data_IF_543703525113
#
_entry.id   IF_543703525113
#
_cell.length_a   1.000
_cell.length_b   1.000
_cell.length_c   1.000
_cell.angle_alpha   90.00
_cell.angle_beta   90.00
_cell.angle_gamma   90.00
#
_symmetry.space_group_name_H-M   'P 1'
#
loop_
_entity.id
_entity.type
_entity.pdbx_description
1 polymer ?
#
# COMPACT_ATOMS: atom_id res chain seq x y z
N UNK A 1 -25.95 82.22 -16.65
CA UNK A 1 -25.10 81.61 -15.98
C UNK A 1 -26.05 80.47 -15.38
N UNK A 2 -26.40 79.48 -15.74
CA UNK A 2 -26.65 78.06 -15.20
C UNK A 2 -25.65 77.10 -14.87
N UNK A 3 -25.51 76.84 -13.46
CA UNK A 3 -24.54 75.68 -13.11
C UNK A 3 -25.97 74.12 -13.11
N UNK A 4 -25.77 73.55 -13.76
CA UNK A 4 -25.98 71.90 -13.48
C UNK A 4 -24.68 71.76 -13.04
N UNK A 5 -25.02 70.98 -12.10
CA UNK A 5 -24.17 70.03 -11.53
C UNK A 5 -24.78 68.35 -10.90
N UNK A 6 -23.70 67.65 -12.24
CA UNK A 6 -23.97 66.37 -12.56
C UNK A 6 -23.34 65.44 -11.86
N UNK A 7 -24.28 64.88 -10.85
CA UNK A 7 -24.02 64.11 -10.28
C UNK A 7 -24.17 62.93 -10.76
N UNK A 8 -23.29 61.62 -10.73
CA UNK A 8 -22.48 61.12 -9.99
C UNK A 8 -23.24 59.32 -10.70
N UNK A 9 -21.81 58.68 -10.47
CA UNK A 9 -22.36 56.64 -10.58
C UNK A 9 -20.72 56.29 -11.08
N UNK A 10 -19.77 56.22 -9.87
CA UNK A 10 -18.64 55.61 -10.09
C UNK A 10 -19.36 53.54 -9.88
N UNK A 11 -19.52 53.19 -10.83
CA UNK A 11 -19.50 51.87 -10.96
C UNK A 11 -18.38 50.61 -10.53
N UNK A 12 -18.82 50.53 -9.08
CA UNK A 12 -17.66 49.50 -8.63
C UNK A 12 -17.96 48.41 -8.82
N UNK A 13 -17.24 47.69 -9.87
CA UNK A 13 -16.79 46.19 -10.59
C UNK A 13 -16.31 45.63 -9.79
N UNK A 14 -16.98 44.32 -9.08
CA UNK A 14 -16.55 43.89 -7.91
C UNK A 14 -16.49 42.39 -9.15
N UNK A 15 -14.90 42.46 -9.35
CA UNK A 15 -14.46 41.15 -9.87
C UNK A 15 -14.56 39.75 -8.87
N UNK A 16 -15.21 39.14 -9.59
CA UNK A 16 -15.68 37.94 -8.79
C UNK A 16 -14.43 36.99 -9.19
N UNK A 17 -13.12 37.23 -8.22
CA UNK A 17 -12.92 36.01 -7.78
C UNK A 17 -13.05 34.87 -8.12
N UNK A 18 -12.46 34.15 -9.46
CA UNK A 18 -13.01 33.03 -9.53
C UNK A 18 -12.12 32.00 -9.07
N UNK A 19 -12.27 31.60 -7.51
CA UNK A 19 -11.77 30.80 -7.21
C UNK A 19 -11.85 29.70 -8.01
N UNK A 20 -10.53 29.01 -8.16
CA UNK A 20 -10.20 27.68 -9.51
C UNK A 20 -10.73 26.90 -7.98
N UNK A 21 -11.15 25.67 -8.96
CA UNK A 21 -11.93 24.73 -8.07
C UNK A 21 -10.87 23.96 -7.33
N UNK A 22 -10.77 24.44 -6.04
CA UNK A 22 -10.24 23.20 -4.97
C UNK A 22 -10.37 21.61 -4.93
N UNK A 23 -9.77 21.48 -5.81
CA UNK A 23 -9.47 19.56 -5.64
C UNK A 23 -9.41 19.08 -3.74
N UNK A 24 -9.72 18.49 -3.27
CA UNK A 24 -9.58 18.09 -2.03
C UNK A 24 -8.02 17.45 -1.96
N UNK A 25 -7.48 18.44 -1.06
CA UNK A 25 -5.96 18.26 -0.55
C UNK A 25 -5.58 17.23 0.80
N UNK A 26 -6.19 16.14 0.33
CA UNK A 26 -5.76 15.62 1.28
C UNK A 26 -4.17 14.51 1.70
N UNK A 27 -3.62 15.21 2.68
CA UNK A 27 -2.44 15.47 3.03
C UNK A 27 -2.32 14.17 4.21
N UNK A 28 -0.91 13.29 4.00
CA UNK A 28 -0.77 12.39 5.33
C UNK A 28 0.25 11.43 4.92
N UNK A 29 0.86 10.84 5.96
CA UNK A 29 1.86 10.10 6.16
C UNK A 29 1.71 8.72 5.86
N UNK A 30 2.25 8.00 5.95
CA UNK A 30 1.72 5.83 5.89
C UNK A 30 3.23 5.81 6.31
N UNK A 31 3.44 4.59 7.18
CA UNK A 31 4.49 4.07 8.06
C UNK A 31 3.42 2.88 8.31
N UNK A 32 5.10 1.61 8.14
CA UNK A 32 4.57 -0.03 8.19
C UNK A 32 3.84 0.16 9.94
N UNK A 33 3.15 -0.50 10.25
CA UNK A 33 2.79 -0.76 11.60
C UNK A 33 3.22 -1.50 12.46
N UNK A 34 4.01 -2.28 12.23
CA UNK A 34 5.13 -3.28 12.67
C UNK A 34 6.26 -3.31 11.33
N UNK A 35 7.43 -2.35 11.82
CA UNK A 35 8.38 -2.55 10.54
C UNK A 35 9.32 -3.78 10.76
N UNK A 36 9.55 -4.18 11.80
CA UNK A 36 10.26 -5.58 12.55
C UNK A 36 10.00 -6.63 12.41
N UNK A 37 10.23 -7.87 12.35
CA UNK A 37 9.61 -8.73 13.46
C UNK A 37 10.56 -10.09 13.12
N UNK A 38 10.30 -11.41 13.68
CA UNK A 38 11.37 -12.55 13.21
C UNK A 38 9.96 -13.60 13.04
N UNK A 39 9.54 -14.17 12.19
CA UNK A 39 8.57 -14.88 11.33
C UNK A 39 8.60 -16.69 11.48
N UNK A 40 8.14 -17.44 11.28
CA UNK A 40 8.14 -18.83 10.62
C UNK A 40 8.30 -18.83 8.90
N UNK A 41 9.44 -20.13 8.54
CA UNK A 41 9.55 -20.12 6.85
C UNK A 41 8.24 -20.24 6.27
N UNK A 42 7.04 -21.14 6.85
CA UNK A 42 5.90 -20.92 6.28
C UNK A 42 5.01 -20.28 6.47
N UNK A 43 5.12 -18.81 7.27
CA UNK A 43 4.27 -18.02 7.98
C UNK A 43 3.89 -17.16 6.96
N UNK A 44 2.55 -16.82 6.62
CA UNK A 44 1.70 -15.78 5.67
C UNK A 44 2.08 -14.35 6.71
N UNK A 45 3.11 -12.98 5.90
CA UNK A 45 3.23 -11.96 6.66
C UNK A 45 2.29 -11.37 5.87
N UNK A 46 1.44 -10.41 6.66
CA UNK A 46 0.81 -9.40 6.36
C UNK A 46 1.24 -7.97 6.50
N UNK A 47 1.32 -7.03 5.66
CA UNK A 47 1.63 -6.13 5.29
C UNK A 47 0.86 -5.45 5.86
N UNK A 48 0.79 -4.35 6.96
CA UNK A 48 0.00 -3.41 7.72
C UNK A 48 0.76 -1.85 7.24
N UNK A 49 -0.42 -1.30 7.06
CA UNK A 49 0.16 0.46 7.13
C UNK A 49 -0.60 1.32 8.14
N UNK A 50 -0.35 2.15 8.87
CA UNK A 50 -0.44 2.85 9.65
C UNK A 50 -0.90 4.65 9.21
N UNK A 51 -2.22 5.00 8.03
CA UNK A 51 -2.07 6.35 7.39
C UNK A 51 -2.51 7.38 8.70
N UNK A 52 -1.52 8.33 8.81
CA UNK A 52 -2.26 9.71 9.53
C UNK A 52 -2.47 10.72 8.75
N UNK A 53 -3.74 11.35 8.62
CA UNK A 53 -3.65 12.59 7.90
C UNK A 53 -2.81 13.59 8.49
N UNK A 54 -2.76 14.17 8.04
CA UNK A 54 -2.23 16.22 8.44
C UNK A 54 -3.13 16.63 8.80
N UNK A 55 -3.65 17.79 10.12
CA UNK A 55 -3.92 18.83 10.99
C UNK A 55 -4.63 19.12 9.66
N UNK A 56 -3.81 19.75 8.47
CA UNK A 56 -4.08 20.74 7.41
C UNK A 56 -4.90 20.27 6.35
N UNK A 57 -4.76 18.70 6.43
CA UNK A 57 -5.85 17.75 5.67
C UNK A 57 -7.15 18.10 5.24
N UNK A 58 -7.78 18.03 4.36
CA UNK A 58 -9.23 17.78 4.19
C UNK A 58 -9.39 16.14 4.63
N UNK A 59 -10.72 15.85 5.35
CA UNK A 59 -11.25 14.71 5.71
C UNK A 59 -11.34 13.79 4.48
N UNK A 60 -10.60 12.82 4.79
CA UNK A 60 -11.44 11.57 3.77
C UNK A 60 -12.33 10.82 4.46
N UNK A 61 -13.26 10.74 3.07
CA UNK A 61 -14.32 10.51 3.10
C UNK A 61 -14.38 8.67 2.22
N UNK A 62 -14.50 7.67 2.76
CA UNK A 62 -15.11 6.77 1.56
C UNK A 62 -16.43 6.12 1.56
N UNK A 63 -17.62 5.74 1.07
CA UNK A 63 -18.41 5.29 1.55
C UNK A 63 -18.71 4.06 0.31
N UNK A 64 -18.73 2.80 0.57
CA UNK A 64 -18.72 1.91 -0.14
C UNK A 64 -20.32 1.54 -0.80
N UNK A 65 -20.81 2.33 -0.55
CA UNK A 65 -22.75 2.17 -0.88
C UNK A 65 -23.03 2.56 -1.86
N UNK A 66 -22.05 3.61 -2.01
CA UNK A 66 -22.65 4.76 -3.31
C UNK A 66 -21.12 4.62 -4.10
N UNK A 67 -21.26 3.66 -5.60
CA UNK A 67 -20.79 3.46 -6.36
C UNK A 67 -21.35 3.91 -7.19
N UNK A 68 -20.25 5.20 -8.55
CA UNK A 68 -19.15 4.25 -9.01
C UNK A 68 -18.17 4.72 -8.20
N UNK A 69 -18.34 6.03 -7.51
CA UNK A 69 -17.38 7.49 -6.93
C UNK A 69 -17.04 6.93 -5.20
N UNK A 70 -17.87 6.08 -4.63
CA UNK A 70 -17.62 5.70 -3.18
C UNK A 70 -17.91 7.06 -2.83
N UNK A 71 -18.65 7.76 -2.60
CA UNK A 71 -19.23 8.71 -1.88
C UNK A 71 -18.20 10.17 -2.85
N UNK A 72 -17.32 10.06 -3.29
CA UNK A 72 -16.77 11.17 -3.90
C UNK A 72 -17.92 11.83 -5.36
N UNK A 73 -17.63 13.45 -5.55
CA UNK A 73 -18.39 14.02 -6.13
C UNK A 73 -17.39 14.22 -7.51
N UNK A 74 -17.99 14.35 -9.08
CA UNK A 74 -17.40 14.49 -9.72
C UNK A 74 -16.81 15.59 -9.89
N UNK A 75 -17.31 16.98 -9.58
CA UNK A 75 -17.14 18.50 -9.33
C UNK A 75 -15.63 18.44 -8.47
N UNK A 76 -15.08 17.37 -7.52
CA UNK A 76 -14.24 17.02 -7.00
C UNK A 76 -12.82 16.62 -8.10
N UNK A 77 -12.85 16.02 -9.05
CA UNK A 77 -12.38 15.07 -10.20
C UNK A 77 -11.39 16.58 -10.88
N UNK A 78 -10.23 15.68 -11.33
CA UNK A 78 -9.37 16.40 -12.15
C UNK A 78 -9.95 16.72 -13.41
N UNK A 79 -10.02 18.31 -14.21
CA UNK A 79 -10.68 18.17 -15.34
C UNK A 79 -9.68 17.15 -16.32
N UNK A 80 -8.74 17.31 -16.01
CA UNK A 80 -7.46 16.34 -16.91
C UNK A 80 -6.80 15.68 -16.47
N UNK A 81 -6.13 14.65 -17.01
CA UNK A 81 -4.91 13.97 -16.85
C UNK A 81 -3.92 13.80 -17.70
N UNK A 82 -2.44 14.22 -17.19
CA UNK A 82 -1.42 14.37 -17.93
C UNK A 82 -1.92 15.33 -19.42
N UNK A 83 -2.73 16.57 -18.98
CA UNK A 83 -2.58 16.88 -20.45
C UNK A 83 -4.27 16.45 -21.36
N UNK A 84 -4.33 15.65 -21.28
CA UNK A 84 -5.56 15.10 -22.05
C UNK A 84 -6.90 15.14 -20.83
N UNK A 85 -7.73 16.13 -21.72
CA UNK A 85 -8.91 16.07 -20.48
C UNK A 85 -10.08 15.30 -20.64
N UNK A 86 -10.65 15.08 -19.36
CA UNK A 86 -11.88 14.28 -19.24
C UNK A 86 -12.46 14.65 -19.96
N UNK A 87 -13.40 13.69 -20.59
CA UNK A 87 -14.77 13.96 -21.49
C UNK A 87 -16.02 12.98 -20.57
N UNK A 88 -15.50 12.36 -19.72
CA UNK A 88 -16.43 11.68 -18.83
C UNK A 88 -15.63 10.55 -17.99
N UNK A 89 -16.11 11.07 -16.51
CA UNK A 89 -15.84 9.86 -15.88
C UNK A 89 -16.49 8.12 -15.35
N UNK A 90 -15.71 7.28 -15.34
CA UNK A 90 -16.50 5.85 -15.33
C UNK A 90 -16.36 5.64 -13.94
N UNK A 91 -15.59 5.65 -12.87
CA UNK A 91 -15.20 5.17 -11.69
C UNK A 91 -13.90 5.73 -10.97
N UNK A 92 -14.39 5.45 -9.80
CA UNK A 92 -12.68 5.95 -8.46
C UNK A 92 -12.45 4.53 -8.46
N UNK A 93 -11.03 4.24 -8.71
CA UNK A 93 -9.96 3.33 -8.27
C UNK A 93 -9.52 3.64 -6.83
N UNK A 94 -9.46 2.68 -5.82
CA UNK A 94 -8.50 2.79 -5.08
C UNK A 94 -7.51 1.72 -5.63
N UNK A 95 -5.90 1.91 -5.28
CA UNK A 95 -5.22 0.98 -5.68
C UNK A 95 -4.44 0.81 -4.36
N UNK A 96 -3.39 -0.40 -4.19
CA UNK A 96 -2.29 -0.66 -3.34
C UNK A 96 -0.79 -0.86 -3.86
N UNK A 97 0.09 -0.18 -3.82
CA UNK A 97 1.56 -0.17 -4.45
C UNK A 97 2.61 -0.11 -4.10
N UNK A 98 3.69 -1.39 -4.92
CA UNK A 98 4.77 -1.76 -3.84
C UNK A 98 5.53 -1.57 -5.06
N UNK A 99 6.92 -1.35 -4.65
CA UNK A 99 8.27 -1.33 -5.78
C UNK A 99 8.40 -2.93 -5.61
N UNK A 100 8.81 -3.28 -7.02
CA UNK A 100 9.48 -4.49 -7.27
C UNK A 100 11.58 -4.55 -7.29
N UNK A 101 11.83 -3.91 -6.13
CA UNK A 101 12.70 -3.84 -5.63
C UNK A 101 12.94 -4.27 -4.56
N UNK A 102 12.68 -5.36 -3.90
CA UNK A 102 11.82 -5.67 -2.56
C UNK A 102 12.69 -7.21 -2.48
N UNK A 103 13.42 -7.90 -1.18
CA UNK A 103 13.61 -9.27 -1.10
C UNK A 103 12.69 -10.36 -1.22
N UNK A 104 11.80 -9.52 -0.75
CA UNK A 104 10.76 -10.88 -0.95
C UNK A 104 10.06 -12.08 -1.88
N UNK A 105 10.24 -10.91 -3.08
CA UNK A 105 9.49 -11.34 -4.48
C UNK A 105 10.65 -10.36 -5.30
N UNK A 106 11.48 -11.38 -5.94
CA UNK A 106 12.65 -10.78 -6.69
C UNK A 106 11.45 -10.38 -8.03
N UNK A 107 11.91 -8.82 -8.34
CA UNK A 107 10.94 -8.41 -9.59
C UNK A 107 9.33 -8.91 -9.30
N UNK A 108 9.00 -8.57 -8.22
CA UNK A 108 7.60 -9.10 -8.17
C UNK A 108 6.85 -10.26 -8.48
N UNK A 109 8.51 -10.64 -8.64
CA UNK A 109 7.99 -12.44 -8.75
C UNK A 109 8.62 -13.21 -9.83
N UNK A 110 9.64 -13.03 -9.75
CA UNK A 110 10.70 -13.57 -10.35
C UNK A 110 10.93 -15.07 -10.16
N UNK A 111 11.33 -15.90 -11.14
CA UNK A 111 11.74 -17.51 -10.53
C UNK A 111 12.83 -16.92 -9.63
N UNK A 112 12.31 -17.75 -8.30
CA UNK A 112 13.16 -17.78 -7.22
C UNK A 112 13.03 -16.82 -5.63
N UNK A 113 11.94 -15.84 -6.35
CA UNK A 113 11.21 -15.58 -5.33
C UNK A 113 11.18 -16.74 -4.12
N UNK A 114 11.03 -16.16 -2.59
CA UNK A 114 10.73 -17.39 -1.98
C UNK A 114 9.13 -16.49 -1.15
N UNK A 115 8.75 -15.52 -1.50
CA UNK A 115 6.79 -15.16 -1.62
C UNK A 115 6.55 -14.58 -2.86
N UNK A 116 5.23 -15.19 -2.77
CA UNK A 116 4.08 -14.60 -3.79
C UNK A 116 3.34 -13.34 -2.99
N UNK A 117 2.95 -12.62 -3.79
CA UNK A 117 2.09 -11.79 -3.23
C UNK A 117 0.90 -11.60 -3.22
N UNK A 118 -0.32 -11.57 -2.28
CA UNK A 118 -1.46 -11.32 -2.81
C UNK A 118 -2.21 -10.07 -1.79
N UNK A 119 -3.28 -9.64 -2.76
CA UNK A 119 -4.26 -8.61 -2.20
C UNK A 119 -5.49 -9.47 -1.34
N UNK A 120 -5.93 -9.29 -0.28
CA UNK A 120 -6.80 -9.75 -0.04
C UNK A 120 -7.94 -9.70 -0.51
N UNK A 121 -8.77 -10.87 -1.20
CA UNK A 121 -10.02 -10.12 -1.70
C UNK A 121 -11.32 -9.82 -1.04
N UNK A 122 -10.86 -10.36 -0.19
CA UNK A 122 -12.13 -9.49 1.14
C UNK A 122 -11.62 -8.55 2.06
N UNK A 123 -10.51 -8.24 2.51
CA UNK A 123 -10.26 -7.57 3.47
C UNK A 123 -9.23 -6.42 3.24
N UNK A 124 -8.87 -5.88 2.45
CA UNK A 124 -7.73 -5.01 2.21
C UNK A 124 -7.67 -3.63 2.57
N UNK A 125 -7.66 -2.32 2.11
CA UNK A 125 -8.05 -1.22 2.12
C UNK A 125 -9.71 -1.13 2.15
N UNK A 126 -9.88 -1.44 1.15
CA UNK A 126 -11.55 -2.01 1.06
C UNK A 126 -12.25 -2.68 2.17
N UNK A 127 -11.87 -2.42 2.95
CA UNK A 127 -12.74 -2.50 4.84
C UNK A 127 -13.19 -1.35 5.06
N UNK A 128 -12.74 -0.25 4.93
CA UNK A 128 -12.83 1.21 5.68
C UNK A 128 -13.98 1.66 4.60
N UNK A 129 -14.77 2.08 5.56
CA UNK A 129 -15.84 2.96 5.41
C UNK A 129 -16.66 3.76 6.36
N UNK A 130 -16.82 5.13 5.93
CA UNK A 130 -16.42 6.13 6.85
C UNK A 130 -15.89 7.37 6.32
N UNK A 131 -15.30 8.26 7.77
CA UNK A 131 -14.75 9.27 7.46
C UNK A 131 -13.42 9.93 8.63
N UNK A 132 -12.30 9.60 8.07
CA UNK A 132 -10.90 10.48 8.50
C UNK A 132 -11.06 11.70 8.78
N UNK A 133 -10.82 12.47 9.76
CA UNK A 133 -10.74 13.47 10.01
C UNK A 133 -9.16 14.20 9.75
N UNK A 134 -9.12 15.27 9.84
CA UNK A 134 -7.45 15.40 10.30
C UNK A 134 -6.92 15.25 11.52
N UNK A 135 -5.49 14.71 11.64
CA UNK A 135 -5.52 14.23 12.84
C UNK A 135 -5.75 13.10 12.92
N UNK A 136 -6.70 12.37 12.41
CA UNK A 136 -6.97 10.90 13.03
C UNK A 136 -6.07 9.71 12.03
N UNK A 137 -6.07 8.61 12.98
CA UNK A 137 -5.11 7.53 12.35
C UNK A 137 -5.77 6.16 12.21
N UNK A 138 -5.22 5.27 10.95
CA UNK A 138 -6.01 4.21 11.10
C UNK A 138 -4.80 3.27 10.22
N UNK A 139 -5.42 2.06 10.73
CA UNK A 139 -4.38 0.83 9.88
C UNK A 139 -5.01 -0.23 9.09
N UNK A 140 -4.54 -0.25 7.98
CA UNK A 140 -4.71 -1.10 6.69
C UNK A 140 -3.81 -2.06 6.27
N UNK A 141 -4.63 -2.81 6.10
CA UNK A 141 -4.04 -4.13 5.21
C UNK A 141 -3.27 -4.04 4.24
N UNK A 142 -2.58 -3.73 3.47
CA UNK A 142 -2.42 -3.72 2.11
C UNK A 142 -2.60 -5.02 1.27
N UNK A 143 -1.79 -6.38 1.54
CA UNK A 143 -1.18 -7.27 1.18
C UNK A 143 -0.86 -8.28 1.56
N UNK A 144 -0.84 -9.32 1.58
CA UNK A 144 -0.27 -10.93 2.03
C UNK A 144 1.15 -11.27 1.33
N UNK A 145 1.85 -11.27 1.69
CA UNK A 145 3.13 -12.21 1.86
C UNK A 145 3.15 -13.61 1.65
N UNK A 146 2.66 -14.22 0.98
CA UNK A 146 2.52 -16.04 0.57
C UNK A 146 3.82 -17.08 0.96
N UNK A 147 4.55 -17.47 1.42
CA UNK A 147 6.32 -17.90 1.52
C UNK A 147 5.78 -18.85 0.20
N UNK A 148 6.62 -19.38 -0.62
CA UNK A 148 6.34 -20.59 -1.40
C UNK A 148 5.88 -21.90 -0.90
N UNK A 149 5.82 -23.02 -1.29
CA UNK A 149 5.37 -24.72 -0.46
C UNK A 149 6.05 -25.04 0.63
N UNK A 150 7.64 -24.50 0.18
CA UNK A 150 8.34 -25.17 0.99
C UNK A 150 8.83 -24.27 1.99
N UNK A 151 8.52 -23.44 2.32
CA UNK A 151 8.50 -22.27 3.11
C UNK A 151 10.02 -21.59 2.21
N UNK A 152 9.70 -20.46 2.46
CA UNK A 152 11.12 -19.02 2.74
C UNK A 152 12.22 -19.74 3.26
N UNK A 153 13.52 -19.58 2.65
CA UNK A 153 14.88 -19.74 3.26
C UNK A 153 15.34 -19.08 4.38
N UNK A 154 15.71 -19.15 5.37
CA UNK A 154 16.55 -18.33 6.55
C UNK A 154 17.13 -17.27 5.57
N UNK A 155 16.71 -15.90 6.67
CA UNK A 155 17.27 -14.80 6.33
C UNK A 155 16.91 -13.88 6.95
N UNK A 156 17.18 -12.67 6.14
CA UNK A 156 16.75 -11.56 6.27
C UNK A 156 15.66 -10.63 5.01
N UNK A 157 14.48 -10.15 5.03
CA UNK A 157 13.91 -9.82 3.71
C UNK A 157 13.15 -8.66 4.19
N UNK A 158 13.71 -7.66 3.03
CA UNK A 158 13.05 -6.15 3.09
C UNK A 158 12.22 -5.84 1.83
N UNK A 159 11.16 -4.56 2.40
CA UNK A 159 10.58 -4.03 1.52
C UNK A 159 10.38 -2.38 1.63
N UNK A 160 10.88 -1.87 0.70
CA UNK A 160 11.32 -0.35 0.99
C UNK A 160 10.28 0.56 0.87
N UNK A 161 9.16 0.21 -0.18
CA UNK A 161 8.22 1.02 -0.97
C UNK A 161 6.72 0.13 -0.54
N UNK A 162 5.45 0.67 0.21
CA UNK A 162 4.40 0.42 -0.34
C UNK A 162 3.61 1.51 -0.10
N UNK A 163 2.40 1.31 -0.62
CA UNK A 163 2.03 2.53 -0.62
C UNK A 163 0.10 2.24 -1.06
N UNK A 164 -0.70 3.15 -1.26
CA UNK A 164 -2.12 3.41 -1.56
C UNK A 164 -2.66 4.35 -1.88
N UNK A 165 -3.49 4.52 -2.56
CA UNK A 165 -4.19 5.79 -3.19
C UNK A 165 -5.46 5.40 -3.34
N UNK A 166 -6.29 6.68 -4.33
CA UNK A 166 -7.44 6.96 -5.00
C UNK A 166 -6.93 7.31 -6.50
N UNK A 167 -7.18 6.84 -7.19
CA UNK A 167 -7.39 7.11 -8.73
C UNK A 167 -8.79 7.23 -8.96
N UNK A 168 -8.64 8.34 -10.46
CA UNK A 168 -9.78 8.03 -10.71
C UNK A 168 -9.78 7.99 -12.32
N UNK A 169 -10.74 6.97 -13.19
CA UNK A 169 -10.78 6.52 -14.85
C UNK A 169 -11.75 7.17 -15.00
N UNK A 170 -11.62 7.41 -16.25
CA UNK A 170 -12.69 7.81 -17.16
C UNK A 170 -12.44 7.72 -18.89
N UNK A 171 -12.41 8.30 -19.60
CA UNK A 171 -12.58 8.63 -20.91
C UNK A 171 -12.05 9.94 -21.45
N UNK A 172 -11.15 10.36 -22.58
CA UNK A 172 -11.34 11.55 -23.11
C UNK A 172 -12.08 11.50 -24.61
N UNK A 173 -12.19 12.76 -24.89
CA UNK A 173 -13.21 13.06 -26.25
C UNK A 173 -12.94 12.12 -27.50
N UNK A 174 -11.77 11.21 -27.62
CA UNK A 174 -11.25 10.56 -28.43
C UNK A 174 -11.97 8.91 -27.99
N UNK A 175 -12.94 8.73 -26.61
CA UNK A 175 -12.39 7.36 -26.44
C UNK A 175 -11.26 6.70 -25.81
N UNK A 176 -10.09 7.43 -25.55
CA UNK A 176 -9.20 6.98 -24.96
C UNK A 176 -9.57 6.28 -23.26
N UNK A 177 -9.44 5.94 -22.77
CA UNK A 177 -9.12 5.60 -21.21
C UNK A 177 -8.22 6.40 -20.48
N UNK A 178 -8.26 7.16 -19.24
CA UNK A 178 -7.61 8.07 -18.54
C UNK A 178 -7.60 7.45 -17.27
N UNK A 179 -6.85 7.28 -16.95
CA UNK A 179 -6.49 7.72 -15.27
C UNK A 179 -5.53 8.16 -14.99
N UNK A 180 -5.94 9.15 -14.14
CA UNK A 180 -5.42 10.14 -12.79
C UNK A 180 -5.49 10.17 -11.34
N UNK A 181 -4.15 10.22 -10.90
CA UNK A 181 -4.49 9.98 -8.63
C UNK A 181 -4.54 11.19 -8.53
N UNK A 182 -5.70 10.70 -7.78
CA UNK A 182 -6.45 12.27 -7.04
C UNK A 182 -5.74 12.04 -5.46
N UNK A 183 -5.16 11.05 -5.03
CA UNK A 183 -3.86 11.14 -3.40
C UNK A 183 -3.74 9.72 -3.88
N UNK A 184 -2.27 9.60 -3.31
CA UNK A 184 -1.36 8.95 -3.16
C UNK A 184 -0.44 9.25 -1.89
N UNK A 185 -0.59 8.20 -0.98
CA UNK A 185 0.80 7.91 0.46
C UNK A 185 1.28 6.42 0.15
N UNK A 186 2.52 6.87 0.44
CA UNK A 186 3.62 5.72 0.14
C UNK A 186 4.94 5.67 1.52
N UNK A 187 5.29 4.76 1.85
CA UNK A 187 6.38 4.76 2.97
C UNK A 187 7.35 4.91 2.12
N UNK A 188 7.57 6.35 2.33
CA UNK A 188 9.05 6.28 1.76
C UNK A 188 10.53 6.48 2.95
N UNK A 189 10.83 4.91 2.89
CA UNK A 189 11.86 4.62 3.70
C UNK A 189 13.14 3.93 3.06
N UNK A 190 14.13 5.15 3.20
CA UNK A 190 15.37 4.64 2.40
C UNK A 190 16.26 4.79 3.97
N UNK A 191 15.78 4.71 5.08
CA UNK A 191 16.45 4.54 6.47
C UNK A 191 16.15 2.77 6.80
N UNK A 192 17.09 1.99 7.33
CA UNK A 192 16.78 1.20 8.06
C UNK A 192 15.89 0.89 9.07
N UNK A 193 16.01 2.11 9.81
CA UNK A 193 14.56 2.25 10.70
C UNK A 193 12.82 2.18 10.68
N UNK A 194 13.12 2.02 9.13
CA UNK A 194 11.64 2.46 8.70
C UNK A 194 11.05 2.00 7.54
N UNK A 195 12.16 0.80 7.20
CA UNK A 195 12.32 -0.53 6.08
C UNK A 195 11.21 -1.83 6.76
N UNK A 196 10.52 -2.22 6.07
CA UNK A 196 9.36 -2.85 6.48
C UNK A 196 10.33 -4.37 5.86
N UNK A 197 10.79 -5.51 7.36
CA UNK A 197 12.17 -6.50 7.53
C UNK A 197 11.06 -7.20 7.90
N UNK A 198 11.63 -8.61 7.59
CA UNK A 198 11.29 -9.76 8.62
C UNK A 198 12.29 -10.64 8.75
N UNK A 199 12.51 -11.26 9.35
CA UNK A 199 14.01 -12.24 9.58
C UNK A 199 13.43 -13.74 9.77
N UNK A 200 13.45 -14.20 8.73
CA UNK A 200 13.11 -15.59 8.53
C UNK A 200 13.74 -16.54 9.62
N UNK A 201 13.43 -17.59 10.54
CA UNK A 201 13.87 -17.91 11.43
C UNK A 201 14.48 -19.83 10.72
N UNK A 202 15.46 -20.17 11.04
CA UNK A 202 15.88 -21.25 10.83
C UNK A 202 14.92 -22.46 11.37
N UNK A 203 14.54 -23.21 10.33
CA UNK A 203 13.25 -24.58 10.56
C UNK A 203 14.15 -25.13 11.78
N UNK A 204 13.99 -25.57 12.76
CA UNK A 204 14.28 -26.19 13.80
C UNK A 204 14.13 -27.80 13.12
N UNK A 205 15.34 -28.49 12.99
CA UNK A 205 15.80 -29.60 12.36
C UNK A 205 14.85 -30.77 13.25
N UNK A 206 13.50 -31.34 13.17
CA UNK A 206 12.98 -32.33 14.69
C UNK A 206 13.97 -32.85 15.04
N UNK A 207 14.16 -33.15 16.20
CA UNK A 207 14.40 -33.98 16.91
C UNK A 207 14.79 -35.55 16.43
N UNK A 208 13.77 -36.15 16.17
CA UNK A 208 13.51 -37.45 15.05
C UNK A 208 15.11 -37.39 14.04
N UNK A 209 15.40 -36.34 13.41
CA UNK A 209 16.86 -36.34 12.93
C UNK A 209 17.98 -36.47 13.31
N UNK A 210 18.18 -35.83 14.81
CA UNK A 210 19.26 -36.13 15.75
C UNK A 210 19.53 -37.39 16.36
N UNK A 211 18.10 -38.05 16.94
CA UNK A 211 18.10 -39.49 17.09
C UNK A 211 18.27 -40.47 16.22
N UNK A 212 17.61 -39.85 14.86
CA UNK A 212 18.43 -41.05 13.47
C UNK A 212 19.92 -41.42 13.25
N UNK A 213 20.11 -40.13 13.29
CA UNK A 213 21.86 -39.51 13.06
C UNK A 213 22.40 -40.27 14.13
N UNK A 214 22.11 -40.26 15.58
CA UNK A 214 22.53 -40.54 17.07
C UNK A 214 22.38 -42.48 16.65
N UNK A 215 20.82 -42.70 16.07
CA UNK A 215 20.92 -44.10 16.04
C UNK A 215 22.09 -44.94 14.89
N UNK A 216 22.03 -44.15 13.66
CA UNK A 216 22.69 -44.63 13.18
C UNK A 216 24.74 -44.65 13.29
N UNK A 217 24.79 -43.73 14.39
CA UNK A 217 26.26 -43.75 14.75
C UNK A 217 26.46 -45.34 15.79
N UNK A 218 25.16 -45.25 16.72
CA UNK A 218 25.18 -46.38 17.74
C UNK A 218 25.42 -47.79 17.12
N UNK A 219 24.86 -47.80 15.45
CA UNK A 219 24.77 -49.18 14.81
C UNK A 219 25.74 -49.39 14.34
N UNK A 220 26.69 -48.64 13.62
CA UNK A 220 28.31 -48.67 13.18
C UNK A 220 29.21 -49.11 14.01
N UNK A 221 29.01 -48.48 15.75
CA UNK A 221 29.70 -48.85 16.85
C UNK A 221 29.74 -50.36 16.87
N UNK A 222 28.60 -50.55 17.05
CA UNK A 222 27.81 -52.16 17.50
C UNK A 222 29.01 -53.09 16.36
N UNK A 223 28.88 -52.60 15.15
CA UNK A 223 29.05 -53.59 14.16
C UNK A 223 30.59 -53.84 14.16
N UNK A 224 31.39 -52.78 14.63
CA UNK A 224 32.95 -53.35 14.59
C UNK A 224 33.11 -53.62 15.83
N UNK A 225 32.39 -53.96 17.11
CA UNK A 225 32.55 -54.93 17.92
C UNK A 225 32.30 -56.06 17.95
N UNK A 226 31.87 -56.96 16.83
CA UNK A 226 31.66 -58.51 16.64
C UNK A 226 33.11 -58.56 15.95
N UNK A 227 33.42 -57.80 15.61
CA UNK A 227 35.41 -58.35 14.49
C UNK A 227 36.07 -58.71 14.88
N UNK A 228 35.97 -57.68 16.57
CA UNK A 228 37.30 -57.46 17.09
C UNK A 228 37.45 -59.17 18.48
N UNK A 229 36.40 -60.06 18.45
CA UNK A 229 36.45 -61.52 19.48
C UNK A 229 36.61 -62.73 18.19
N UNK A 230 37.80 -62.90 17.64
CA UNK A 230 38.15 -63.92 16.84
C UNK A 230 39.71 -64.01 17.31
#
# INVERSE_FOLDING_TARGET
MKLHSSIGMAALTIAALQSAPAYPAVMGSLVFTEPTATVAANEIIDVWVTLTLEESSDPLSYDRSSPPFYGWQEADFPTDANGAPFASYERAVLYTTRTCSDTFTLNCGDAGSQYSFSVPTANAWFTFDGTMNPGDRADFLLYQLIPDADGAEPGIYELHTAGLGLSVQGWDGSGNSIVEELFGFRTTCMDASCTFSREVAPIPIPAAMWLFGSALLGLVGFTRHREGVG
#
